data_IF_268288062639
#
_entry.id   IF_268288062639
#
_cell.length_a   1.000
_cell.length_b   1.000
_cell.length_c   1.000
_cell.angle_alpha   90.00
_cell.angle_beta   90.00
_cell.angle_gamma   90.00
#
_symmetry.space_group_name_H-M   'P 1'
#
loop_
_entity.id
_entity.type
_entity.pdbx_description
1 polymer ?
#
# COMPACT_ATOMS: atom_id res chain seq x y z
N UNK A 1 13.45 -3.72 2.70
CA UNK A 1 12.15 -3.80 2.50
C UNK A 1 11.57 -5.44 3.10
N UNK A 2 10.25 -5.36 3.42
CA UNK A 2 10.03 -6.60 3.84
C UNK A 2 8.91 -7.14 3.16
N UNK A 3 8.74 -8.54 2.94
CA UNK A 3 7.39 -9.06 1.59
C UNK A 3 6.90 -9.76 3.78
N UNK A 4 5.72 -9.55 4.05
CA UNK A 4 5.04 -10.18 4.75
C UNK A 4 4.22 -10.98 4.05
N UNK A 5 3.89 -11.93 4.77
CA UNK A 5 2.99 -13.35 4.40
C UNK A 5 2.58 -13.77 5.64
N UNK A 6 1.12 -14.75 5.56
CA UNK A 6 0.94 -15.74 6.62
C UNK A 6 1.38 -16.43 6.53
N UNK A 7 0.85 -17.10 7.65
CA UNK A 7 1.93 -18.49 7.92
C UNK A 7 1.85 -19.45 7.32
N UNK A 8 0.43 -19.95 6.34
CA UNK A 8 0.08 -20.71 5.30
C UNK A 8 1.02 -20.03 3.70
N UNK A 9 1.19 -18.86 3.91
CA UNK A 9 2.00 -18.31 2.70
C UNK A 9 0.99 -18.46 1.43
N UNK A 10 -0.24 -18.14 1.47
CA UNK A 10 -1.21 -18.06 0.67
C UNK A 10 -1.46 -16.58 0.23
N UNK A 11 -1.54 -15.81 1.24
CA UNK A 11 -1.68 -14.31 1.02
C UNK A 11 -0.30 -14.00 1.69
N UNK A 12 0.16 -12.55 0.54
CA UNK A 12 1.41 -11.85 1.15
C UNK A 12 1.20 -10.15 0.34
N UNK A 13 1.85 -9.24 1.44
CA UNK A 13 2.18 -8.14 1.10
C UNK A 13 3.57 -7.64 1.13
N UNK A 14 3.69 -6.66 0.30
CA UNK A 14 5.63 -5.48 1.04
C UNK A 14 5.34 -4.98 1.88
N UNK A 15 5.91 -4.24 2.78
CA UNK A 15 5.87 -3.57 3.69
C UNK A 15 7.36 -2.72 4.06
N UNK A 16 7.49 -1.77 4.12
CA UNK A 16 8.84 -1.05 4.93
C UNK A 16 8.71 -1.15 5.99
N UNK A 17 10.03 -1.09 6.83
CA UNK A 17 10.09 -1.35 8.30
C UNK A 17 10.29 0.66 8.29
N UNK A 18 8.91 1.09 9.48
CA UNK A 18 8.68 2.30 10.06
C UNK A 18 9.52 2.57 11.02
N UNK A 19 9.59 1.66 11.93
CA UNK A 19 10.69 1.72 13.23
C UNK A 19 10.50 0.13 14.24
N UNK A 20 11.82 0.05 15.11
CA UNK A 20 12.08 -1.08 15.38
C UNK A 20 11.55 -0.55 17.05
N UNK A 21 10.31 -0.31 17.13
CA UNK A 21 9.86 0.04 18.97
C UNK A 21 9.24 -0.77 19.16
N UNK A 22 9.21 -2.07 18.88
CA UNK A 22 8.14 -3.31 18.95
C UNK A 22 8.83 -4.61 20.08
N UNK A 23 8.50 -5.12 20.98
CA UNK A 23 9.01 -6.15 21.98
C UNK A 23 9.77 -6.95 20.79
N UNK A 24 10.75 -7.66 21.51
CA UNK A 24 11.37 -9.02 20.75
C UNK A 24 10.55 -9.97 20.18
N UNK A 25 10.17 -10.32 18.93
CA UNK A 25 9.32 -11.04 18.47
C UNK A 25 7.81 -10.67 18.14
N UNK A 26 7.71 -9.44 17.90
CA UNK A 26 6.35 -8.67 17.67
C UNK A 26 6.59 -7.78 16.23
N UNK A 27 5.41 -7.66 15.80
CA UNK A 27 5.25 -6.92 14.74
C UNK A 27 3.79 -6.35 14.67
N UNK A 28 3.79 -4.57 14.40
CA UNK A 28 2.89 -3.83 14.50
C UNK A 28 2.90 -3.70 12.71
N UNK A 29 1.49 -3.76 12.52
CA UNK A 29 0.81 -3.69 10.95
C UNK A 29 -0.54 -2.74 11.17
N UNK A 30 -0.53 -2.18 9.96
CA UNK A 30 -1.89 -1.63 9.89
C UNK A 30 -3.02 -2.45 9.77
N UNK A 31 -3.92 -2.21 10.13
CA UNK A 31 -5.48 -2.63 9.82
C UNK A 31 -5.44 -3.20 8.36
N UNK A 32 -5.50 -2.12 7.44
CA UNK A 32 -5.90 -2.34 6.57
C UNK A 32 -4.79 -3.72 5.71
N UNK A 33 -3.73 -3.69 6.19
CA UNK A 33 -2.31 -4.76 5.79
C UNK A 33 -2.82 -6.18 6.43
N UNK A 34 -3.52 -5.96 7.45
CA UNK A 34 -4.04 -7.01 8.20
C UNK A 34 -5.12 -7.77 7.60
N UNK A 35 -6.15 -6.89 7.16
CA UNK A 35 -7.41 -7.46 6.35
C UNK A 35 -7.03 -7.79 5.32
N UNK A 36 -6.04 -7.19 4.50
CA UNK A 36 -5.58 -7.80 3.31
C UNK A 36 -5.38 -9.18 3.21
N UNK A 37 -3.95 -9.68 4.21
CA UNK A 37 -3.29 -10.37 4.98
C UNK A 37 -4.17 -11.65 5.15
N UNK A 38 -5.41 -11.57 5.99
CA UNK A 38 -6.80 -12.46 6.49
C UNK A 38 -6.36 -12.92 7.94
N UNK A 39 -5.50 -11.74 8.35
CA UNK A 39 -4.54 -12.09 9.87
C UNK A 39 -5.30 -11.37 11.09
N UNK A 40 -5.61 -12.11 12.35
CA UNK A 40 -6.25 -11.87 13.08
C UNK A 40 -4.95 -11.20 14.39
N UNK A 41 -5.26 -10.59 15.57
CA UNK A 41 -4.33 -10.76 16.49
C UNK A 41 -3.83 -11.48 17.21
N UNK A 42 -2.47 -11.33 16.99
CA UNK A 42 -1.50 -12.82 17.90
C UNK A 42 -1.59 -14.02 16.62
N UNK A 43 -1.66 -13.80 14.96
CA UNK A 43 -1.44 -14.30 14.37
C UNK A 43 -0.12 -14.51 14.03
N UNK A 44 0.57 -15.90 13.97
CA UNK A 44 2.23 -15.88 13.20
C UNK A 44 2.26 -15.32 11.89
N UNK A 45 3.27 -14.49 11.74
CA UNK A 45 3.30 -13.98 10.39
C UNK A 45 4.59 -14.44 9.71
N UNK A 46 5.04 -14.80 8.52
CA UNK A 46 6.59 -14.70 8.07
C UNK A 46 6.97 -13.41 7.33
N UNK A 47 8.20 -13.32 8.24
CA UNK A 47 9.05 -11.89 7.36
C UNK A 47 10.14 -12.12 6.67
N UNK A 48 9.81 -11.71 5.01
CA UNK A 48 10.97 -12.11 4.66
C UNK A 48 12.03 -10.93 3.76
N UNK A 49 12.99 -10.49 4.17
CA UNK A 49 13.40 -9.41 3.19
C UNK A 49 13.80 -9.76 1.84
N UNK A 50 13.24 -8.55 0.83
CA UNK A 50 13.20 -8.64 -0.33
C UNK A 50 13.81 -7.48 -0.71
N UNK A 51 14.59 -7.19 -1.70
CA UNK A 51 14.53 -6.33 -2.50
C UNK A 51 13.62 -6.43 -3.81
N UNK A 52 13.51 -4.60 -4.07
CA UNK A 52 11.92 -4.26 -5.13
C UNK A 52 12.97 -3.11 -5.96
N UNK A 53 12.19 -3.50 -6.78
CA UNK A 53 12.33 -2.36 -8.37
C UNK A 53 12.09 -0.97 -7.70
N UNK A 54 12.62 0.50 -8.03
CA UNK A 54 11.97 1.55 -8.22
C UNK A 54 10.78 1.67 -8.68
N UNK A 55 9.07 2.42 -8.29
CA UNK A 55 8.64 2.47 -9.21
C UNK A 55 8.64 3.90 -9.82
N UNK A 56 8.37 3.35 -11.19
CA UNK A 56 8.52 4.31 -12.35
C UNK A 56 7.40 5.19 -12.33
N UNK A 57 6.23 4.60 -12.39
CA UNK A 57 4.49 4.76 -12.81
C UNK A 57 4.04 4.05 -11.90
N UNK A 58 2.88 4.63 -11.46
CA UNK A 58 2.03 3.62 -10.38
C UNK A 58 0.58 4.72 -11.03
N UNK A 59 -0.49 3.58 -11.17
CA UNK A 59 -1.62 4.18 -11.16
C UNK A 59 -2.66 3.12 -10.46
N UNK A 60 -3.89 4.19 -9.68
CA UNK A 60 -4.63 4.26 -8.81
C UNK A 60 -5.80 4.17 -9.09
N UNK A 61 -6.57 3.63 -8.52
CA UNK A 61 -8.11 3.60 -8.85
C UNK A 61 -8.69 3.86 -7.47
N UNK A 62 -9.94 4.69 -7.87
CA UNK A 62 -10.76 5.42 -6.24
C UNK A 62 -11.85 4.12 -5.85
N UNK A 63 -11.74 3.69 -4.98
CA UNK A 63 -13.42 2.73 -4.76
C UNK A 63 -14.47 3.87 -4.72
N UNK A 64 -14.40 4.93 -4.23
CA UNK A 64 -15.65 5.79 -3.94
C UNK A 64 -15.65 6.42 -5.01
N UNK A 65 -16.89 7.20 -5.90
CA UNK A 65 -16.31 7.96 -7.04
C UNK A 65 -17.07 9.62 -6.04
N UNK A 66 -17.33 8.96 -4.45
CA UNK A 66 -17.90 10.53 -3.78
C UNK A 66 -16.41 11.56 -3.95
N UNK A 67 -15.07 10.29 -3.67
CA UNK A 67 -13.78 10.83 -3.42
C UNK A 67 -13.12 11.71 -4.40
N UNK A 68 -12.95 11.73 -5.82
CA UNK A 68 -13.14 12.39 -6.76
C UNK A 68 -13.21 14.21 -6.94
N UNK A 69 -14.70 13.94 -6.29
CA UNK A 69 -15.22 15.33 -6.04
C UNK A 69 -15.08 16.16 -4.52
N UNK A 70 -14.44 15.45 -3.68
CA UNK A 70 -14.12 16.24 -2.41
C UNK A 70 -12.95 16.48 -2.23
N UNK A 71 -11.81 15.83 -2.76
CA UNK A 71 -10.54 16.31 -3.12
C UNK A 71 -10.04 17.51 -3.93
N UNK A 72 -9.45 18.64 -3.42
CA UNK A 72 -9.26 19.47 -4.67
C UNK A 72 -8.02 18.95 -5.50
N UNK A 73 -7.20 18.22 -4.88
CA UNK A 73 -6.09 18.13 -5.16
C UNK A 73 -5.41 16.44 -4.89
N UNK A 74 -6.20 15.16 -5.34
CA UNK A 74 -5.68 13.72 -4.75
C UNK A 74 -4.68 13.27 -5.12
N UNK A 75 -3.48 13.96 -6.31
CA UNK A 75 -2.13 13.90 -6.06
C UNK A 75 -1.35 14.26 -4.73
N UNK A 76 -1.38 15.67 -4.86
CA UNK A 76 -0.78 15.96 -3.56
C UNK A 76 -0.88 15.50 -2.06
N UNK A 77 -2.14 15.00 -1.98
CA UNK A 77 -2.44 14.13 -0.82
C UNK A 77 -2.06 12.88 -0.52
N UNK A 78 -2.10 12.45 -2.17
CA UNK A 78 -1.80 11.12 -2.42
C UNK A 78 0.44 11.12 -1.87
N UNK A 79 0.69 11.89 -2.59
CA UNK A 79 2.52 12.06 -2.81
C UNK A 79 2.56 12.19 -1.26
N UNK A 80 2.11 12.92 -0.14
CA UNK A 80 2.16 12.92 0.96
C UNK A 80 1.94 11.81 1.92
N UNK A 81 0.56 10.93 1.51
CA UNK A 81 0.48 9.97 2.07
C UNK A 81 1.27 9.05 2.02
N UNK A 82 1.77 8.78 0.64
CA UNK A 82 2.45 7.58 -0.28
C UNK A 82 4.38 7.89 0.38
N UNK A 83 4.62 9.04 1.04
CA UNK A 83 5.85 8.93 1.63
C UNK A 83 5.65 8.49 2.86
N UNK A 84 5.15 8.14 3.56
CA UNK A 84 4.68 7.41 4.26
C UNK A 84 4.85 5.62 4.24
N UNK A 85 4.40 5.34 2.99
CA UNK A 85 3.82 3.83 2.22
C UNK A 85 5.28 3.77 1.67
N UNK A 86 6.18 2.48 2.12
CA UNK A 86 7.56 2.57 1.38
C UNK A 86 7.40 1.03 -0.25
N UNK A 87 5.96 0.36 0.26
CA UNK A 87 5.98 -0.41 -1.03
C UNK A 87 4.69 -0.48 -1.30
N UNK A 88 4.38 -1.16 -2.79
CA UNK A 88 3.05 -1.05 -3.40
C UNK A 88 2.75 -2.27 -3.74
N UNK A 89 2.13 -2.93 -4.05
CA UNK A 89 2.16 -4.52 -4.71
C UNK A 89 0.28 -3.88 -5.25
N UNK A 90 0.44 -4.44 -6.59
CA UNK A 90 -0.82 -4.71 -7.39
C UNK A 90 -1.69 -5.08 -6.94
N UNK A 91 -2.99 -4.99 -6.71
CA UNK A 91 -4.24 -5.45 -6.44
C UNK A 91 -4.21 -5.29 -5.00
N UNK A 92 -3.54 -4.12 -4.26
CA UNK A 92 -3.31 -3.67 -2.85
C UNK A 92 -4.72 -2.38 -2.58
N UNK A 93 -5.53 -2.87 -1.92
CA UNK A 93 -6.10 -1.92 -1.57
C UNK A 93 -5.77 -0.96 0.07
N UNK A 94 -5.01 0.40 -0.50
CA UNK A 94 -4.40 0.86 0.86
C UNK A 94 -5.72 2.13 1.39
N UNK A 95 -5.65 2.20 2.49
CA UNK A 95 -6.74 3.12 3.55
C UNK A 95 -6.07 4.19 4.02
N UNK A 96 -6.47 5.35 3.59
CA UNK A 96 -5.38 6.62 4.39
C UNK A 96 -6.98 7.18 4.89
N UNK A 97 -6.74 8.30 6.25
CA UNK A 97 -7.43 8.88 6.54
C UNK A 97 -7.16 10.33 6.51
N UNK A 98 -8.15 11.64 5.62
CA UNK A 98 -7.93 12.78 5.32
C UNK A 98 -9.06 13.60 6.12
N UNK A 99 -9.10 14.37 6.47
CA UNK A 99 -9.83 15.51 7.12
C UNK A 99 -11.31 14.47 7.71
N UNK A 100 -10.64 14.25 8.23
CA UNK A 100 -12.08 12.90 9.72
C UNK A 100 -12.61 11.87 8.69
N UNK A 101 -12.64 11.69 7.00
CA UNK A 101 -12.75 10.33 6.77
C UNK A 101 -11.58 9.42 6.14
N UNK A 102 -12.22 7.92 6.11
CA UNK A 102 -11.30 6.97 5.51
C UNK A 102 -11.61 6.92 4.67
N UNK A 103 -10.34 6.56 3.23
CA UNK A 103 -10.71 6.89 2.04
C UNK A 103 -9.67 5.29 1.65
N UNK A 104 -10.28 4.82 0.65
CA UNK A 104 -9.77 3.40 -0.04
C UNK A 104 -9.42 3.51 -1.18
N UNK A 105 -8.17 3.02 -1.65
CA UNK A 105 -7.44 3.36 -3.20
C UNK A 105 -6.96 2.03 -3.51
N UNK A 106 -7.04 1.87 -4.49
CA UNK A 106 -6.67 0.41 -4.80
C UNK A 106 -5.58 0.73 -6.44
N UNK A 107 -4.50 0.16 -6.11
CA UNK A 107 -3.67 -0.06 -7.14
C UNK A 107 -3.80 -0.83 -8.29
N UNK A 108 -4.30 -0.68 -9.33
CA UNK A 108 -4.33 -1.29 -11.01
C UNK A 108 -3.27 -1.69 -11.23
N UNK A 109 -2.03 -0.21 -11.24
CA UNK A 109 -1.24 -1.23 -12.38
C UNK A 109 0.22 -0.50 -11.70
N UNK A 110 1.53 -1.39 -11.47
CA UNK A 110 2.80 -0.63 -11.23
C UNK A 110 3.90 -0.97 -12.40
N UNK A 111 4.50 -0.03 -12.49
CA UNK A 111 5.99 0.34 -13.53
C UNK A 111 6.90 -0.10 -13.20
N UNK A 112 8.13 -1.22 -13.28
CA UNK A 112 7.97 -1.84 -14.42
C UNK A 112 7.08 -3.13 -14.31
N UNK A 113 5.98 -3.68 -14.97
CA UNK A 113 5.47 -4.65 -14.94
C UNK A 113 5.76 -5.96 -14.42
N UNK A 114 7.41 -6.30 -14.66
CA UNK A 114 7.54 -7.66 -14.51
C UNK A 114 7.83 -7.89 -13.22
N UNK A 115 7.62 -6.88 -12.34
CA UNK A 115 7.45 -6.63 -10.47
C UNK A 115 6.57 -6.91 -9.96
N UNK A 116 6.84 -7.43 -9.03
CA UNK A 116 6.04 -7.77 -8.18
C UNK A 116 5.11 -7.08 -7.32
N UNK A 117 5.97 -6.45 -6.97
CA UNK A 117 5.80 -4.92 -5.82
C UNK A 117 7.15 -4.25 -6.08
N UNK A 118 6.62 -2.99 -6.02
CA UNK A 118 7.86 -1.52 -6.18
C UNK A 118 8.12 -1.02 -4.85
N UNK A 119 9.52 -0.48 -5.16
CA UNK A 119 9.82 0.72 -3.82
C UNK A 119 9.33 1.99 -4.32
N UNK A 120 8.48 2.87 -3.36
CA UNK A 120 8.18 4.01 -3.43
C UNK A 120 9.63 5.29 -2.67
N UNK A 121 10.24 4.61 -2.22
CA UNK A 121 11.37 5.32 -1.37
C UNK A 121 11.83 6.31 -1.91
N UNK A 122 11.83 7.70 -1.65
CA UNK A 122 12.80 8.48 -2.13
C UNK A 122 12.54 8.57 -4.55
N UNK A 123 11.49 8.09 -4.67
CA UNK A 123 11.57 8.38 -6.14
C UNK A 123 10.39 8.96 -6.37
N UNK A 124 10.75 9.80 -7.53
CA UNK A 124 9.71 10.65 -8.44
C UNK A 124 9.03 9.70 -9.35
N UNK A 125 8.13 9.22 -8.20
CA UNK A 125 6.98 7.99 -9.19
C UNK A 125 6.23 9.09 -9.75
N UNK A 126 5.76 8.56 -11.45
CA UNK A 126 4.33 9.26 -11.59
C UNK A 126 3.14 8.87 -11.30
N UNK A 127 2.40 9.58 -10.52
CA UNK A 127 1.22 8.77 -9.94
C UNK A 127 -0.10 9.49 -11.18
N UNK A 128 -0.82 8.09 -11.58
CA UNK A 128 -1.77 8.05 -12.63
C UNK A 128 -3.02 7.77 -11.96
N UNK A 129 -4.11 8.30 -12.48
CA UNK A 129 -5.46 8.17 -11.82
C UNK A 129 -6.16 7.36 -12.94
N UNK A 130 -6.93 6.30 -12.62
CA UNK A 130 -7.58 5.65 -13.44
C UNK A 130 -9.23 6.28 -13.38
N UNK A 131 -9.78 6.45 -14.59
CA UNK A 131 -11.82 7.04 -13.93
C UNK A 131 -12.13 5.42 -13.10
N UNK A 132 -13.23 6.27 -12.04
CA UNK A 132 -13.78 5.01 -11.74
C UNK A 132 -14.49 4.28 -12.38
N UNK A 133 -15.16 3.04 -12.28
CA UNK A 133 -15.79 2.30 -13.13
C UNK A 133 -17.21 2.53 -13.13
N UNK A 134 -17.54 3.29 -14.25
CA UNK A 134 -19.37 3.60 -13.86
C UNK A 134 -19.97 4.89 -15.01
N UNK A 135 -18.53 5.49 -15.56
CA UNK A 135 -18.83 6.52 -16.48
C UNK A 135 -20.20 6.18 -17.28
#
# INVERSE_FOLDING_TARGET
>A
LFRVSDEHNVHFSHAGLADITGEEGRVYLPYWMMKKLHLNEGDIINLKQVGLPPCQIIKFEWQDVAFTKCISNPTAVLERELKSYFTMTPDDVIQFSYNGRIYDLRVVEIFPPQAKAVCMIDTTSNVDFCPPPGY
#
